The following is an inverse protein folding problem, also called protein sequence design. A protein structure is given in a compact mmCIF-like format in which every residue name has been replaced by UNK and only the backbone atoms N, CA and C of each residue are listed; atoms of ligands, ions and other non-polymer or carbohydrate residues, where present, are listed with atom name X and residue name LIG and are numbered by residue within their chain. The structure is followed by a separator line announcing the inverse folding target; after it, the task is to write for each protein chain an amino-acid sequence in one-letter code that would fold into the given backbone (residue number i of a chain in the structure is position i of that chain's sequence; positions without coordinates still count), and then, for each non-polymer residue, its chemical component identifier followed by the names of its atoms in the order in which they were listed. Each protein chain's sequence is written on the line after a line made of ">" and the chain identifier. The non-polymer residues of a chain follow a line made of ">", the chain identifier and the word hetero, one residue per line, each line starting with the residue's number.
data_IF_529313904611
#
_entry.id   IF_529313904611
#
_cell.length_a   1.000
_cell.length_b   1.000
_cell.length_c   1.000
_cell.angle_alpha   90.00
_cell.angle_beta   90.00
_cell.angle_gamma   90.00
#
_symmetry.space_group_name_H-M   'P 1'
#
loop_
_entity.id
_entity.type
_entity.pdbx_description
1 polymer ?
#
# COMPACT_ATOMS: atom_id res chain seq x y z
N UNK A 1 -27.65 -10.09 -13.48
CA UNK A 1 -27.88 -10.58 -15.18
C UNK A 1 -26.58 -10.29 -15.92
N UNK A 2 -26.20 -10.35 -16.75
CA UNK A 2 -25.68 -10.68 -18.14
C UNK A 2 -25.75 -10.30 -19.68
N UNK A 3 -25.20 -9.42 -19.96
CA UNK A 3 -25.43 -9.49 -21.77
C UNK A 3 -24.81 -9.39 -22.45
N UNK A 4 -24.49 -9.98 -23.58
CA UNK A 4 -23.83 -10.12 -24.76
C UNK A 4 -23.28 -8.94 -25.24
N UNK A 5 -22.52 -8.50 -25.70
CA UNK A 5 -21.74 -6.90 -26.48
C UNK A 5 -22.93 -6.82 -27.37
N UNK A 6 -23.92 -5.52 -27.85
CA UNK A 6 -24.47 -5.05 -27.82
C UNK A 6 -26.23 -5.17 -27.72
N UNK A 7 -26.08 -6.13 -26.97
CA UNK A 7 -27.43 -6.78 -26.39
C UNK A 7 -27.35 -5.73 -25.28
N UNK A 8 -28.80 -4.80 -24.97
CA UNK A 8 -28.88 -4.19 -23.92
C UNK A 8 -30.92 -4.72 -23.04
N UNK A 9 -30.51 -4.79 -21.71
CA UNK A 9 -31.38 -5.28 -21.06
C UNK A 9 -32.06 -4.00 -20.48
N UNK A 10 -33.72 -4.19 -20.71
CA UNK A 10 -34.58 -3.10 -20.42
C UNK A 10 -35.56 -3.42 -19.80
N UNK A 11 -36.79 -2.59 -19.41
CA UNK A 11 -37.68 -3.11 -18.32
C UNK A 11 -38.81 -2.91 -19.75
N UNK A 12 -40.07 -2.98 -19.30
CA UNK A 12 -41.52 -3.11 -20.13
C UNK A 12 -41.62 -2.14 -20.94
N UNK A 13 -40.55 -0.97 -20.88
CA UNK A 13 -40.82 0.05 -21.90
C UNK A 13 -38.75 0.21 -22.45
N UNK A 14 -39.15 0.19 -23.86
CA UNK A 14 -37.68 0.78 -24.12
C UNK A 14 -37.55 2.41 -24.30
N UNK A 15 -36.71 2.78 -23.03
CA UNK A 15 -36.06 4.40 -23.07
C UNK A 15 -34.40 4.65 -23.29
N UNK A 16 -33.77 3.49 -24.16
CA UNK A 16 -32.45 4.04 -24.05
C UNK A 16 -32.31 3.84 -25.69
N UNK A 17 -31.72 4.60 -26.30
CA UNK A 17 -31.75 5.29 -27.54
C UNK A 17 -30.39 5.42 -28.18
N UNK A 18 -29.38 5.15 -27.43
CA UNK A 18 -28.07 5.50 -27.67
C UNK A 18 -27.12 4.69 -28.52
N UNK A 19 -26.48 4.78 -29.07
CA UNK A 19 -25.68 4.59 -30.24
C UNK A 19 -23.94 3.79 -29.65
N UNK A 20 -24.20 3.99 -28.29
CA UNK A 20 -23.04 3.35 -27.81
C UNK A 20 -23.44 2.85 -26.53
N UNK A 21 -23.00 2.29 -26.10
CA UNK A 21 -23.34 1.09 -24.76
C UNK A 21 -21.56 0.94 -23.96
N UNK A 22 -21.95 0.80 -22.69
CA UNK A 22 -20.34 0.15 -21.74
C UNK A 22 -21.18 -0.75 -20.81
N UNK A 23 -20.62 -1.31 -20.10
CA UNK A 23 -20.38 -1.92 -19.09
C UNK A 23 -20.85 -3.63 -19.32
N UNK A 24 -20.46 -3.93 -19.98
CA UNK A 24 -20.52 -5.29 -20.95
C UNK A 24 -19.24 -6.19 -19.93
N UNK A 25 -19.20 -7.17 -20.59
CA UNK A 25 -17.62 -7.72 -19.54
C UNK A 25 -16.67 -7.13 -20.23
N UNK A 26 -15.59 -6.79 -18.97
CA UNK A 26 -14.64 -6.38 -18.77
C UNK A 26 -13.56 -6.97 -19.47
N UNK A 27 -13.61 -8.12 -19.89
CA UNK A 27 -12.38 -8.77 -20.75
C UNK A 27 -12.92 -8.66 -22.14
N UNK A 28 -14.01 -7.84 -23.00
CA UNK A 28 -14.43 -7.34 -24.54
C UNK A 28 -13.41 -6.62 -24.16
N UNK A 29 -12.93 -6.37 -26.05
CA UNK A 29 -11.69 -5.10 -26.16
C UNK A 29 -12.49 -3.75 -25.86
N UNK A 30 -13.05 -3.54 -26.57
CA UNK A 30 -14.38 -2.46 -26.49
C UNK A 30 -14.49 -2.04 -24.84
N UNK A 31 -14.50 -2.66 -24.25
CA UNK A 31 -14.41 -2.16 -22.76
C UNK A 31 -12.99 -1.87 -22.03
N UNK A 32 -11.61 -2.52 -22.86
CA UNK A 32 -10.37 -2.05 -22.37
C UNK A 32 -9.99 -0.34 -22.16
N UNK A 33 -9.55 0.48 -21.38
CA UNK A 33 -9.23 1.45 -20.78
C UNK A 33 -8.12 1.78 -21.39
N UNK A 34 -7.42 3.00 -21.68
CA UNK A 34 -6.20 3.52 -21.83
C UNK A 34 -5.27 3.89 -20.70
N UNK A 35 -4.31 3.55 -20.63
CA UNK A 35 -3.34 3.91 -19.44
C UNK A 35 -2.19 4.28 -20.32
N UNK A 36 -1.68 5.94 -19.30
CA UNK A 36 -0.43 6.55 -20.23
C UNK A 36 0.02 7.23 -18.94
N UNK A 37 1.61 6.98 -18.98
CA UNK A 37 2.27 7.67 -17.18
C UNK A 37 3.63 8.38 -17.66
N UNK A 38 3.67 9.75 -17.65
CA UNK A 38 4.93 10.15 -17.62
C UNK A 38 5.07 11.35 -16.75
N UNK A 39 6.52 11.05 -16.31
CA UNK A 39 7.11 11.66 -14.88
C UNK A 39 8.28 11.32 -15.14
N UNK A 40 9.25 11.82 -13.56
CA UNK A 40 10.64 11.42 -13.57
C UNK A 40 11.01 10.12 -12.81
N UNK A 41 9.44 9.73 -12.33
CA UNK A 41 9.78 7.74 -11.18
C UNK A 41 9.24 7.20 -12.10
N UNK A 42 8.89 7.42 -13.49
CA UNK A 42 8.29 6.40 -14.51
C UNK A 42 9.82 6.03 -15.37
N UNK A 43 9.77 4.95 -15.88
CA UNK A 43 10.72 4.48 -16.93
C UNK A 43 10.27 5.08 -18.36
N UNK A 44 10.90 6.08 -19.70
CA UNK A 44 10.48 6.41 -20.46
C UNK A 44 10.70 5.50 -21.10
N UNK A 45 9.84 5.61 -22.30
CA UNK A 45 9.64 5.06 -23.38
C UNK A 45 9.08 3.32 -23.44
N UNK A 46 8.60 3.49 -22.47
CA UNK A 46 8.55 1.48 -21.66
C UNK A 46 6.83 1.26 -22.44
N UNK A 47 6.75 0.68 -23.30
CA UNK A 47 5.33 -0.43 -23.13
C UNK A 47 4.91 -1.60 -21.83
N UNK A 48 3.74 -1.37 -21.66
CA UNK A 48 3.82 -2.63 -20.91
C UNK A 48 2.86 -3.25 -21.21
N UNK A 49 2.61 -4.47 -20.65
CA UNK A 49 1.20 -5.43 -19.94
C UNK A 49 0.30 -5.09 -19.44
N UNK A 50 -1.13 -5.44 -20.56
CA UNK A 50 -2.07 -4.82 -19.95
C UNK A 50 -2.29 -5.32 -17.94
N UNK A 51 -2.80 -4.49 -17.35
CA UNK A 51 -3.29 -5.16 -16.36
C UNK A 51 -4.55 -4.42 -16.03
N UNK A 52 -5.27 -4.67 -14.45
CA UNK A 52 -6.32 -4.16 -13.92
C UNK A 52 -6.12 -2.52 -13.46
N UNK A 53 -6.87 -2.30 -13.72
CA UNK A 53 -7.18 -0.37 -12.66
C UNK A 53 -6.85 -0.47 -11.65
N UNK A 54 -7.59 -1.73 -11.12
CA UNK A 54 -7.77 -2.10 -9.46
C UNK A 54 -6.26 -1.96 -8.77
N UNK A 55 -4.97 -1.85 -9.15
CA UNK A 55 -3.81 -1.75 -8.94
C UNK A 55 -3.39 -0.33 -9.12
N UNK A 56 -3.67 0.31 -9.68
CA UNK A 56 -3.58 2.12 -9.80
C UNK A 56 -3.63 3.15 -8.36
N UNK A 57 -4.62 2.71 -7.73
CA UNK A 57 -4.07 2.92 -6.23
C UNK A 57 -3.26 3.00 -5.55
N UNK A 58 -2.63 1.68 -5.14
CA UNK A 58 -1.59 1.41 -5.22
C UNK A 58 0.05 2.15 -5.61
N UNK A 59 -0.30 2.38 -6.95
CA UNK A 59 0.86 3.22 -7.47
C UNK A 59 1.01 4.76 -7.29
N UNK A 60 -0.09 4.83 -7.01
CA UNK A 60 -0.29 6.50 -6.47
C UNK A 60 -0.08 6.50 -5.13
N UNK A 61 -0.18 5.66 -4.24
CA UNK A 61 0.17 6.09 -3.32
C UNK A 61 1.94 5.68 -3.10
N UNK A 62 2.04 4.63 -3.24
CA UNK A 62 3.86 5.04 -3.50
C UNK A 62 4.47 6.17 -4.20
N UNK A 63 4.02 6.55 -5.16
CA UNK A 63 4.43 7.92 -5.83
C UNK A 63 3.97 9.21 -4.69
N UNK A 64 3.14 8.95 -4.30
CA UNK A 64 2.88 10.16 -3.25
C UNK A 64 3.28 9.79 -1.91
N UNK A 65 4.21 8.99 -1.66
CA UNK A 65 4.62 8.69 -0.43
C UNK A 65 3.66 8.64 0.59
N UNK A 66 2.47 7.92 0.43
CA UNK A 66 1.38 7.49 1.68
C UNK A 66 1.09 6.31 1.68
N UNK A 67 0.78 6.24 2.86
CA UNK A 67 0.23 4.44 3.06
C UNK A 67 -1.04 4.42 2.58
N UNK A 68 -1.13 3.08 1.67
CA UNK A 68 -2.71 2.73 0.90
C UNK A 68 -3.04 2.04 1.84
N UNK A 69 -5.22 2.36 2.49
CA UNK A 69 -5.85 2.20 2.86
C UNK A 69 -6.00 0.42 2.33
N UNK A 70 -6.61 -0.62 3.01
CA UNK A 70 -7.24 -1.70 2.39
C UNK A 70 -7.67 -1.55 1.28
N UNK A 71 -7.18 -2.48 0.21
CA UNK A 71 -7.63 -2.58 -1.37
C UNK A 71 -7.26 -3.91 -1.97
N UNK A 72 -8.16 -4.11 -2.71
CA UNK A 72 -7.63 -5.59 -3.79
C UNK A 72 -6.59 -4.88 -5.10
N UNK A 73 -5.85 -3.97 -4.95
CA UNK A 73 -4.65 -3.84 -5.87
C UNK A 73 -3.19 -4.44 -4.99
N UNK A 74 -2.77 -4.73 -6.24
CA UNK A 74 -1.06 -5.24 -6.05
C UNK A 74 0.05 -4.32 -6.50
N UNK A 75 0.43 -3.88 -5.70
CA UNK A 75 1.91 -2.83 -5.98
C UNK A 75 2.99 -3.22 -7.17
N UNK A 76 3.35 -4.65 -6.77
CA UNK A 76 4.17 -5.67 -7.32
C UNK A 76 3.54 -5.91 -8.89
N UNK A 77 2.64 -5.41 -9.23
CA UNK A 77 1.97 -5.64 -10.36
C UNK A 77 2.44 -4.56 -11.37
N UNK A 78 2.39 -3.14 -10.81
CA UNK A 78 2.93 -1.76 -11.32
C UNK A 78 4.78 -1.33 -11.27
N UNK A 79 5.43 -1.91 -10.28
CA UNK A 79 6.80 -1.79 -9.60
C UNK A 79 7.62 -1.66 -10.65
N UNK A 80 7.49 -2.55 -11.97
CA UNK A 80 8.58 -2.66 -13.10
C UNK A 80 8.44 -1.57 -14.21
N UNK A 81 7.15 -0.89 -13.86
CA UNK A 81 7.32 0.52 -14.67
C UNK A 81 8.20 1.89 -14.07
N UNK A 82 7.65 1.32 -12.86
CA UNK A 82 8.61 2.74 -12.02
C UNK A 82 10.35 2.92 -11.90
N UNK A 83 11.02 4.08 -12.39
CA UNK A 83 12.07 3.70 -12.08
C UNK A 83 13.09 3.03 -10.97
N UNK A 84 13.79 2.50 -11.09
CA UNK A 84 14.78 1.98 -9.12
C UNK A 84 15.05 3.37 -8.71
N UNK A 85 14.57 3.87 -7.98
CA UNK A 85 15.25 4.96 -7.36
C UNK A 85 16.51 4.59 -6.49
N UNK A 86 17.42 5.08 -6.45
CA UNK A 86 18.77 5.15 -5.75
C UNK A 86 18.25 5.65 -4.60
N UNK A 87 17.15 6.17 -3.73
CA UNK A 87 16.98 6.72 -2.61
C UNK A 87 17.99 5.95 -1.58
N UNK A 88 19.15 6.21 -1.24
CA UNK A 88 19.64 5.58 -0.45
C UNK A 88 19.09 5.40 0.97
N UNK A 89 19.08 4.30 1.50
CA UNK A 89 18.87 4.29 3.56
C UNK A 89 18.24 5.45 3.82
N UNK A 90 16.52 4.88 3.74
CA UNK A 90 15.80 5.28 4.94
C UNK A 90 15.78 3.99 5.71
N UNK A 91 16.95 4.48 6.56
CA UNK A 91 17.48 3.61 7.63
C UNK A 91 15.87 2.85 8.82
N UNK A 92 15.56 2.19 8.41
CA UNK A 92 13.95 1.63 9.79
C UNK A 92 15.40 1.54 10.91
N UNK A 93 15.23 2.54 11.50
CA UNK A 93 15.16 2.36 12.86
C UNK A 93 14.55 2.08 13.58
N UNK A 94 14.81 0.56 14.04
CA UNK A 94 14.00 -0.39 15.06
C UNK A 94 13.93 0.68 15.94
N UNK A 95 12.96 0.91 16.95
CA UNK A 95 12.94 1.79 18.25
C UNK A 95 13.49 0.45 18.87
N UNK A 96 15.16 0.51 19.68
CA UNK A 96 15.87 0.19 20.36
C UNK A 96 15.46 0.89 21.95
N UNK A 97 14.12 0.12 22.52
CA UNK A 97 14.26 0.83 24.07
C UNK A 97 15.37 0.33 24.89
N UNK A 98 16.00 1.93 25.04
CA UNK A 98 17.84 2.19 25.63
C UNK A 98 16.70 1.82 27.28
N UNK A 99 17.05 1.04 28.15
CA UNK A 99 16.67 0.85 30.02
C UNK A 99 18.18 1.79 30.48
N UNK A 100 17.56 3.32 30.74
CA UNK A 100 18.20 3.97 31.91
C UNK A 100 17.54 4.72 32.55
N UNK A 101 17.34 5.43 33.59
CA UNK A 101 16.79 6.61 34.62
C UNK A 101 17.12 5.66 35.95
N UNK A 102 18.55 5.86 36.13
CA UNK A 102 18.75 5.61 37.89
C UNK A 102 18.14 6.43 38.29
N UNK A 103 17.29 5.76 39.67
CA UNK A 103 17.00 7.00 40.86
C UNK A 103 17.79 6.80 42.05
N UNK A 104 18.98 7.84 42.68
CA UNK A 104 19.31 7.89 43.57
C UNK A 104 19.06 6.95 44.81
N UNK A 105 20.25 6.85 46.10
CA UNK A 105 19.84 6.20 46.61
C UNK A 105 19.56 7.13 48.14
N UNK A 106 18.73 6.66 49.00
CA UNK A 106 18.43 7.21 50.12
C UNK A 106 19.21 6.19 50.83
N UNK A 107 19.89 6.68 52.40
CA UNK A 107 19.86 5.27 53.18
C UNK A 107 19.04 4.76 54.01
N UNK A 108 19.50 3.47 54.52
CA UNK A 108 19.15 2.46 55.63
C UNK A 108 20.62 2.10 56.33
N UNK A 109 20.89 2.27 57.69
CA UNK A 109 22.62 2.04 57.88
C UNK A 109 22.33 0.26 58.24
N UNK A 110 23.10 -0.80 58.49
CA UNK A 110 23.05 -2.05 58.45
C UNK A 110 24.00 -1.82 60.15
N UNK A 111 22.66 -2.32 61.02
CA UNK A 111 23.35 -2.86 62.39
C UNK A 111 24.27 -3.97 62.40
N UNK A 112 25.34 -3.89 63.22
CA UNK A 112 26.35 -5.11 63.30
C UNK A 112 27.10 -4.40 65.11
N UNK A 113 26.78 -5.02 65.67
CA UNK A 113 27.57 -4.94 67.51
C UNK A 113 26.98 -6.05 68.75
N UNK A 114 28.09 -6.91 68.98
CA UNK A 114 28.11 -7.51 69.61
C UNK A 114 27.90 -8.94 69.34
N UNK A 115 28.49 -9.99 69.32
CA UNK A 115 29.73 -10.11 70.46
C UNK A 115 30.06 -12.29 71.21
N UNK A 116 30.57 -12.54 71.05
CA UNK A 116 30.96 -13.79 71.40
C UNK A 116 31.31 -14.26 73.16
N UNK A 117 30.73 -15.50 73.66
CA UNK A 117 31.24 -15.91 74.75
C UNK A 117 30.23 -17.39 74.91
N UNK A 118 30.69 -18.31 75.04
CA UNK A 118 29.82 -19.77 75.45
C UNK A 118 30.32 -19.29 77.52
N UNK A 119 29.93 -20.35 78.03
CA UNK A 119 30.00 -21.39 78.17
C UNK A 119 29.05 -22.15 77.58
#
# INVERSE_FOLDING_TARGET
>A
MYSDPGYVIHGRVNVQFNNGEHGFDNKVMDMKTIFRAVGPSFKKGLEVEPFESVHVYELMCKLLGIVPEANDGLLSTLLPILQETNDGVLSTQTPTLSPSLTTTPSGVPPGRGGGPAGP
#
